data_IF_761635665424
#
_entry.id   IF_761635665424
#
_cell.length_a   1.000
_cell.length_b   1.000
_cell.length_c   1.000
_cell.angle_alpha   90.00
_cell.angle_beta   90.00
_cell.angle_gamma   90.00
#
_symmetry.space_group_name_H-M   'P 1'
#
loop_
_entity.id
_entity.type
_entity.pdbx_description
1 polymer ?
#
# COMPACT_ATOMS: atom_id res chain seq x y z
N UNK A 1 28.52 6.91 -4.28
CA UNK A 1 29.04 7.34 -5.43
C UNK A 1 27.96 5.99 -6.52
N UNK A 2 27.63 6.53 -7.61
CA UNK A 2 27.45 5.54 -8.96
C UNK A 2 28.66 5.74 -9.56
N UNK A 3 29.58 4.53 -9.98
CA UNK A 3 30.25 4.45 -10.51
C UNK A 3 29.66 4.71 -12.25
N UNK A 4 30.82 5.27 -12.84
CA UNK A 4 30.61 5.55 -14.03
C UNK A 4 30.34 4.61 -15.16
N UNK A 5 28.93 4.67 -15.40
CA UNK A 5 28.33 3.84 -16.74
C UNK A 5 29.10 4.97 -17.59
N UNK A 6 29.68 4.21 -18.81
CA UNK A 6 29.55 5.16 -20.27
C UNK A 6 28.52 5.08 -20.89
N UNK A 7 28.75 6.20 -21.45
CA UNK A 7 27.83 6.92 -22.55
C UNK A 7 27.20 5.98 -23.48
N UNK A 8 28.39 5.22 -23.55
CA UNK A 8 27.95 3.91 -25.42
C UNK A 8 27.59 2.66 -24.42
N UNK A 9 27.94 2.23 -22.93
CA UNK A 9 27.14 1.48 -22.58
C UNK A 9 25.91 1.79 -22.13
N UNK A 10 25.44 2.99 -21.85
CA UNK A 10 23.73 2.99 -21.67
C UNK A 10 23.31 3.08 -23.48
N UNK A 11 23.82 3.57 -24.06
CA UNK A 11 23.39 3.90 -25.88
C UNK A 11 23.60 1.50 -25.48
N UNK A 12 24.14 1.28 -25.60
CA UNK A 12 24.06 -0.61 -25.61
C UNK A 12 22.89 -0.73 -25.34
N UNK A 13 22.69 -0.82 -24.25
CA UNK A 13 21.70 -1.19 -22.93
C UNK A 13 20.39 -0.78 -23.57
N UNK A 14 19.81 0.90 -24.28
CA UNK A 14 19.17 1.00 -24.59
C UNK A 14 18.57 0.56 -25.77
N UNK A 15 19.45 0.20 -26.91
CA UNK A 15 19.29 -0.09 -28.19
C UNK A 15 18.77 -1.76 -27.99
N UNK A 16 19.61 -2.33 -27.15
CA UNK A 16 19.43 -3.71 -26.82
C UNK A 16 17.61 -3.90 -26.05
N UNK A 17 17.51 -2.79 -25.46
CA UNK A 17 16.38 -2.74 -24.89
C UNK A 17 14.73 -2.34 -26.03
N UNK A 18 15.15 -1.33 -26.73
CA UNK A 18 14.26 -0.78 -27.63
C UNK A 18 14.05 -1.84 -28.77
N UNK A 19 15.30 -2.66 -29.04
CA UNK A 19 15.25 -4.10 -30.13
C UNK A 19 14.17 -5.19 -28.98
N UNK A 20 13.55 -5.22 -27.46
CA UNK A 20 13.00 -5.94 -27.33
C UNK A 20 11.76 -5.31 -27.07
N UNK A 21 11.61 -3.96 -27.35
CA UNK A 21 10.09 -3.50 -26.67
C UNK A 21 8.69 -3.59 -27.66
N UNK A 22 9.01 -3.93 -29.09
CA UNK A 22 8.14 -4.30 -30.20
C UNK A 22 7.11 -5.78 -29.45
N UNK A 23 7.85 -5.97 -29.12
CA UNK A 23 7.61 -8.02 -28.02
C UNK A 23 6.47 -7.23 -26.69
N UNK A 24 6.57 -6.22 -26.36
CA UNK A 24 5.76 -5.58 -24.92
C UNK A 24 4.37 -5.67 -25.15
N UNK A 25 3.84 -5.61 -25.89
CA UNK A 25 2.29 -6.39 -26.01
C UNK A 25 2.15 -8.11 -26.20
N UNK A 26 3.24 -8.90 -26.05
CA UNK A 26 3.04 -9.99 -25.88
C UNK A 26 4.04 -11.03 -24.90
N UNK A 27 4.44 -10.70 -23.73
CA UNK A 27 5.00 -10.67 -22.47
C UNK A 27 3.55 -11.23 -21.92
N UNK A 28 3.67 -12.48 -20.99
CA UNK A 28 2.15 -12.11 -20.36
C UNK A 28 2.62 -11.32 -19.27
N UNK A 29 1.69 -10.21 -18.41
CA UNK A 29 1.48 -9.52 -17.58
C UNK A 29 2.35 -10.25 -15.87
N UNK A 30 3.03 -9.55 -15.41
CA UNK A 30 3.60 -10.16 -14.31
C UNK A 30 2.74 -10.66 -12.74
N UNK A 31 1.88 -11.74 -13.36
CA UNK A 31 1.02 -11.82 -12.16
C UNK A 31 1.42 -11.19 -10.90
N UNK A 32 2.29 -11.16 -10.73
CA UNK A 32 3.14 -10.78 -9.22
C UNK A 32 2.75 -9.27 -8.52
N UNK A 33 2.33 -8.10 -9.83
CA UNK A 33 1.62 -7.62 -9.78
C UNK A 33 0.25 -6.98 -9.76
N UNK A 34 -0.54 -7.99 -9.99
CA UNK A 34 -1.76 -7.74 -9.80
C UNK A 34 -2.49 -6.31 -9.65
N UNK A 35 -2.33 -5.60 -8.61
CA UNK A 35 -2.31 -4.22 -8.11
C UNK A 35 -2.03 -3.02 -8.82
N UNK A 36 -0.51 -2.96 -9.55
CA UNK A 36 -0.02 -2.35 -9.83
C UNK A 36 -0.92 -2.19 -11.32
N UNK A 37 -0.75 -3.27 -11.69
CA UNK A 37 -1.71 -3.94 -13.10
C UNK A 37 -3.23 -3.27 -13.48
N UNK A 38 -4.26 -3.04 -12.42
CA UNK A 38 -5.32 -2.97 -12.47
C UNK A 38 -5.56 -1.18 -12.24
N UNK A 39 -4.47 -0.96 -11.89
CA UNK A 39 -3.96 1.07 -11.53
C UNK A 39 -3.43 1.19 -13.05
N UNK A 40 -2.62 0.55 -13.90
CA UNK A 40 -2.34 0.84 -15.04
C UNK A 40 -3.14 0.63 -16.11
N UNK A 41 -4.35 -0.71 -16.04
CA UNK A 41 -5.27 -0.43 -16.68
C UNK A 41 -6.11 0.63 -16.50
N UNK A 42 -6.20 1.15 -15.77
CA UNK A 42 -7.61 1.90 -15.32
C UNK A 42 -6.89 3.56 -15.64
N UNK A 43 -5.65 3.60 -15.51
CA UNK A 43 -5.49 4.90 -16.07
C UNK A 43 -5.10 5.03 -17.74
N UNK A 44 -4.79 3.59 -18.87
CA UNK A 44 -4.77 3.50 -19.99
C UNK A 44 -6.03 3.84 -20.45
N UNK A 45 -7.44 3.72 -19.41
CA UNK A 45 -8.96 4.17 -20.07
C UNK A 45 -9.24 5.88 -19.92
N UNK A 46 -8.24 6.36 -19.49
CA UNK A 46 -7.91 7.92 -19.51
C UNK A 46 -6.97 8.94 -21.00
N UNK A 47 -7.95 10.01 -21.31
CA UNK A 47 -7.32 10.14 -22.67
C UNK A 47 -6.16 10.32 -22.52
N UNK A 48 -4.89 9.80 -23.48
CA UNK A 48 -3.83 9.73 -23.20
C UNK A 48 -2.78 11.44 -22.42
N UNK A 49 -3.66 12.34 -23.04
CA UNK A 49 -3.13 13.66 -22.63
C UNK A 49 -3.12 13.94 -20.75
N UNK A 50 -4.03 13.07 -20.40
CA UNK A 50 -4.60 13.06 -18.70
C UNK A 50 -3.16 11.93 -18.27
N UNK A 51 -3.11 10.99 -19.06
CA UNK A 51 -2.71 9.65 -18.65
C UNK A 51 -1.31 9.96 -17.31
N UNK A 52 -0.05 10.76 -17.51
CA UNK A 52 0.84 10.87 -16.96
C UNK A 52 -0.30 11.46 -15.45
N UNK A 53 -0.71 12.90 -15.68
CA UNK A 53 -1.10 13.91 -14.24
C UNK A 53 -2.19 12.97 -13.72
N UNK A 54 -2.64 11.74 -14.17
CA UNK A 54 -3.38 10.39 -13.28
C UNK A 54 -2.50 9.97 -12.34
N UNK A 55 -1.51 9.53 -13.55
CA UNK A 55 -0.36 8.29 -12.59
C UNK A 55 0.07 9.22 -11.36
N UNK A 56 1.02 10.61 -11.59
CA UNK A 56 1.05 11.64 -10.54
C UNK A 56 0.20 11.51 -9.31
N UNK A 57 -1.36 11.84 -9.99
CA UNK A 57 -2.09 12.32 -8.39
C UNK A 57 -2.29 10.79 -8.00
N UNK A 58 -2.02 9.59 -8.58
CA UNK A 58 -1.90 8.42 -7.88
C UNK A 58 -1.27 8.04 -6.76
N UNK A 59 0.53 8.58 -7.33
CA UNK A 59 1.66 8.26 -6.68
C UNK A 59 1.31 9.02 -5.75
N UNK A 60 1.26 10.55 -5.77
CA UNK A 60 1.10 11.30 -4.68
C UNK A 60 0.36 10.88 -3.36
N UNK A 61 -0.82 10.61 -3.75
CA UNK A 61 -1.94 9.99 -2.83
C UNK A 61 -1.36 8.85 -2.16
N UNK A 62 -0.48 7.95 -3.03
CA UNK A 62 -0.40 6.65 -2.17
C UNK A 62 0.97 6.87 -1.58
N UNK A 63 1.72 7.77 -2.06
CA UNK A 63 2.95 7.42 -0.80
C UNK A 63 2.67 9.01 0.27
N UNK A 64 2.17 10.08 0.37
CA UNK A 64 2.31 10.72 0.69
C UNK A 64 0.76 11.01 1.35
N UNK A 65 -0.46 10.84 0.87
CA UNK A 65 -1.59 11.24 1.45
C UNK A 65 -1.88 12.39 0.76
N UNK A 66 -1.24 13.17 -0.35
CA UNK A 66 -1.82 14.10 -0.97
C UNK A 66 -3.36 14.16 -1.71
N UNK A 67 -3.98 14.60 -1.20
CA UNK A 67 -5.22 14.93 -2.02
C UNK A 67 -5.01 15.61 -3.47
N UNK A 68 -5.84 14.85 -4.75
CA UNK A 68 -6.02 16.11 -5.92
C UNK A 68 -5.75 16.56 -6.09
N UNK A 69 -5.10 18.24 -6.77
CA UNK A 69 -5.72 19.78 -6.23
C UNK A 69 -6.75 19.82 -6.82
N UNK A 70 -7.21 21.00 -6.77
CA UNK A 70 -8.48 21.40 -7.05
C UNK A 70 -8.73 21.86 -8.51
N UNK A 71 -8.07 21.92 -9.55
CA UNK A 71 -7.49 21.97 -10.56
C UNK A 71 -7.80 20.73 -11.02
N UNK A 72 -7.84 19.63 -11.05
CA UNK A 72 -7.95 18.26 -11.60
C UNK A 72 -8.84 18.08 -12.25
N UNK A 73 -8.68 17.24 -13.94
CA UNK A 73 -9.95 16.81 -14.36
C UNK A 73 -10.80 16.05 -13.61
N UNK A 74 -12.35 16.52 -14.40
CA UNK A 74 -13.10 15.46 -13.37
C UNK A 74 -12.58 14.10 -13.73
N UNK A 75 -12.30 13.56 -14.68
CA UNK A 75 -12.04 12.36 -15.56
C UNK A 75 -10.82 11.53 -14.34
N UNK A 76 -9.81 12.16 -14.03
CA UNK A 76 -9.02 11.99 -13.24
C UNK A 76 -9.51 11.53 -11.83
N UNK A 77 -10.55 12.96 -11.61
CA UNK A 77 -11.35 13.13 -10.02
C UNK A 77 -12.03 11.38 -9.83
N UNK A 78 -12.72 11.40 -10.89
CA UNK A 78 -13.76 9.71 -10.73
C UNK A 78 -12.99 8.74 -10.90
N UNK A 79 -12.02 8.51 -11.69
CA UNK A 79 -11.30 7.43 -11.60
C UNK A 79 -10.20 7.55 -9.63
N UNK A 80 -9.98 8.68 -9.51
CA UNK A 80 -9.61 8.55 -7.95
C UNK A 80 -10.10 7.96 -6.79
N UNK A 81 -11.16 8.80 -6.73
CA UNK A 81 -12.40 8.00 -5.56
C UNK A 81 -12.61 6.63 -5.66
N UNK A 82 -12.27 5.95 -6.79
CA UNK A 82 -12.18 4.37 -6.83
C UNK A 82 -10.57 3.80 -5.49
N UNK A 83 -9.59 4.41 -6.89
CA UNK A 83 -8.16 4.47 -6.11
C UNK A 83 -8.15 4.23 -4.51
N UNK A 84 -8.41 5.68 -4.11
CA UNK A 84 -8.60 5.92 -2.57
C UNK A 84 -8.72 5.09 -1.96
N UNK A 85 -10.05 4.79 -2.31
CA UNK A 85 -10.57 3.49 -1.62
C UNK A 85 -9.64 2.20 -1.62
N UNK A 86 -8.92 1.25 -2.44
CA UNK A 86 -8.07 0.52 -2.11
C UNK A 86 -6.51 1.00 -2.07
N UNK A 87 -6.45 2.04 -2.04
CA UNK A 87 -5.22 2.45 -1.14
C UNK A 87 -5.23 2.73 -0.09
N UNK A 88 -6.26 2.96 0.59
CA UNK A 88 -6.46 3.29 2.00
C UNK A 88 -6.65 2.02 2.79
N UNK A 89 -7.09 1.23 1.70
CA UNK A 89 -7.34 -0.39 2.56
C UNK A 89 -6.08 -0.81 2.61
N UNK A 90 -5.21 -0.52 1.52
CA UNK A 90 -3.69 -1.21 1.69
C UNK A 90 -2.82 -0.74 2.52
N UNK A 91 -2.93 0.82 2.62
CA UNK A 91 -2.45 1.67 3.84
C UNK A 91 -2.77 1.30 5.05
N UNK A 92 -3.97 0.44 5.50
CA UNK A 92 -4.48 -0.11 6.78
C UNK A 92 -3.70 -1.61 6.91
N UNK A 93 -3.65 -1.82 5.93
CA UNK A 93 -3.20 -3.83 5.96
C UNK A 93 -1.64 -3.64 6.41
N UNK A 94 -0.75 -2.83 5.60
CA UNK A 94 0.46 -2.52 5.54
C UNK A 94 0.75 -1.89 7.29
N UNK A 95 0.01 -1.36 7.86
CA UNK A 95 0.45 -0.91 9.08
C UNK A 95 -0.16 -1.68 10.44
N UNK A 96 -1.36 -2.71 10.14
CA UNK A 96 -1.20 -3.91 11.01
C UNK A 96 -0.14 -4.45 10.83
N UNK A 97 0.43 -4.96 9.57
CA UNK A 97 1.47 -5.95 9.43
C UNK A 97 2.29 -5.89 10.47
N UNK A 98 3.05 -4.14 10.16
CA UNK A 98 3.97 -3.47 10.15
C UNK A 98 4.24 -3.15 12.30
N UNK A 99 2.83 -3.22 12.62
CA UNK A 99 2.74 -3.35 14.28
C UNK A 99 2.63 -4.86 14.54
N UNK A 100 2.13 -5.91 13.97
CA UNK A 100 2.38 -7.25 14.05
C UNK A 100 3.80 -7.96 14.02
N UNK A 101 4.58 -7.27 13.40
CA UNK A 101 6.07 -7.84 12.68
C UNK A 101 7.01 -6.68 14.37
N UNK A 102 6.16 -5.61 14.81
CA UNK A 102 6.96 -4.63 15.76
C UNK A 102 6.45 -5.05 16.90
N UNK A 103 5.54 -5.51 17.29
CA UNK A 103 4.68 -6.21 18.09
C UNK A 103 5.50 -7.73 19.01
N UNK A 104 6.12 -8.35 17.96
CA UNK A 104 7.14 -9.42 18.20
C UNK A 104 7.95 -9.53 18.55
N UNK A 105 8.53 -8.38 19.53
CA UNK A 105 10.46 -8.23 19.86
C UNK A 105 9.75 -7.50 21.01
N UNK A 106 9.39 -8.47 22.39
CA UNK A 106 9.89 -7.99 23.75
C UNK A 106 11.59 -8.12 23.52
N UNK A 107 11.93 -6.68 23.78
CA UNK A 107 13.41 -6.46 24.28
C UNK A 107 13.13 -7.42 25.75
N UNK A 108 14.00 -8.44 25.95
CA UNK A 108 14.16 -9.32 27.32
C UNK A 108 15.50 -8.18 27.75
N UNK A 109 14.78 -7.59 29.24
CA UNK A 109 15.00 -6.47 29.91
C UNK A 109 15.03 -7.17 31.19
N UNK A 110 15.78 -8.51 32.10
CA UNK A 110 15.37 -8.71 33.31
C UNK A 110 15.17 -7.50 34.23
N UNK A 111 13.87 -7.11 34.76
CA UNK A 111 13.83 -6.54 36.03
C UNK A 111 12.94 -7.15 36.63
N UNK A 112 12.84 -8.00 37.31
CA UNK A 112 12.03 -8.12 38.82
C UNK A 112 11.96 -7.06 39.64
N UNK A 113 10.96 -6.29 40.61
CA UNK A 113 9.74 -6.65 41.09
C UNK A 113 9.02 -5.74 41.41
N UNK A 114 8.02 -5.15 42.15
CA UNK A 114 6.77 -6.30 42.44
C UNK A 114 5.38 -5.94 42.14
N UNK A 115 4.19 -6.23 41.97
CA UNK A 115 2.83 -6.61 42.22
C UNK A 115 2.08 -5.83 43.07
N UNK A 116 1.20 -4.80 42.41
CA UNK A 116 0.10 -4.86 43.51
C UNK A 116 -0.96 -5.86 43.71
N UNK A 117 -1.30 -6.48 45.04
CA UNK A 117 -2.43 -6.91 45.72
C UNK A 117 -3.55 -6.42 45.24
N UNK A 118 -4.88 -6.71 44.77
CA UNK A 118 -6.00 -6.26 44.45
C UNK A 118 -6.97 -7.30 45.06
N UNK A 119 -7.12 -6.72 45.85
CA UNK A 119 -8.09 -7.74 46.82
C UNK A 119 -9.55 -8.38 46.63
N UNK A 120 -9.98 -9.28 46.87
CA UNK A 120 -11.35 -9.82 46.72
C UNK A 120 -12.91 -8.95 46.75
N UNK A 121 -13.21 -9.02 45.79
CA UNK A 121 -14.89 -9.16 46.35
C UNK A 121 -16.06 -9.66 45.13
N UNK A 122 -15.59 -10.93 45.26
CA UNK A 122 -16.63 -12.07 44.52
C UNK A 122 -18.11 -11.98 45.10
N UNK A 123 -19.00 -11.08 44.32
CA UNK A 123 -20.37 -11.10 44.84
C UNK A 123 -20.92 -12.13 43.80
N UNK A 124 -21.15 -13.41 44.39
CA UNK A 124 -21.59 -14.55 43.74
C UNK A 124 -23.17 -14.31 43.26
N UNK A 125 -24.14 -13.83 42.05
CA UNK A 125 -25.12 -13.59 42.11
C UNK A 125 -25.78 -15.45 41.99
N UNK A 126 -26.85 -14.93 42.68
CA UNK A 126 -27.38 -16.21 42.70
C UNK A 126 -28.87 -15.87 42.17
N UNK A 127 -28.96 -16.29 40.91
CA UNK A 127 -30.54 -16.51 40.28
C UNK A 127 -30.96 -17.61 39.75
N UNK A 128 -32.00 -18.27 40.44
CA UNK A 128 -32.49 -19.24 39.30
C UNK A 128 -32.40 -20.06 40.31
N UNK A 129 -33.90 -20.64 40.70
CA UNK A 129 -35.05 -21.92 40.89
C UNK A 129 -35.67 -21.84 42.05
N UNK A 130 -36.61 -22.61 42.19
CA UNK A 130 -37.73 -22.40 41.28
C UNK A 130 -39.33 -21.96 41.92
N UNK A 131 -39.93 -21.80 40.88
CA UNK A 131 -41.95 -21.72 41.17
C UNK A 131 -42.10 -23.13 42.37
N UNK A 132 -42.74 -23.31 43.16
CA UNK A 132 -44.19 -24.28 43.36
C UNK A 132 -45.07 -23.32 43.22
#
# INVERSE_FOLDING_TARGET
MLENVSEEELQKFCNKQASKSGQHHQRPLREGFVFLISYFEAIEHIPRRLQFRALKVLLDYAFYGELPPENTPSRIMQSFVGWKRLLDADAKKYDRRKKDRFASKPLAGNEQEPKPQNNKSKVRNKQKAGKK
#
